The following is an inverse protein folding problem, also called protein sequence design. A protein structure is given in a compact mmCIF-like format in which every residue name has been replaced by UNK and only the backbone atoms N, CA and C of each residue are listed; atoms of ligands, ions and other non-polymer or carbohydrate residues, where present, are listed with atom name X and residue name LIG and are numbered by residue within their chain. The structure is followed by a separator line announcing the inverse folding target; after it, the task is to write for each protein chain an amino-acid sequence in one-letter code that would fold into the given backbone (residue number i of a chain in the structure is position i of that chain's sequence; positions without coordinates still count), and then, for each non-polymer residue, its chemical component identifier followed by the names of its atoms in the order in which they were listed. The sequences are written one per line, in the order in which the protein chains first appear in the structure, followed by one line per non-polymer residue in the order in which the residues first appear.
data_IF_063661591744
#
_entry.id   IF_063661591744
#
_cell.length_a   1.000
_cell.length_b   1.000
_cell.length_c   1.000
_cell.angle_alpha   90.00
_cell.angle_beta   90.00
_cell.angle_gamma   90.00
#
_symmetry.space_group_name_H-M   'P 1'
#
loop_
_entity.id
_entity.type
_entity.pdbx_description
1 polymer ?
#
# COMPACT_ATOMS: atom_id res chain seq x y z
N UNK A 1 -1.03 -8.08 -2.21
CA UNK A 1 -2.00 -9.05 -1.72
C UNK A 1 -1.85 -9.18 -0.25
N UNK A 2 -1.28 -8.70 0.43
CA UNK A 2 0.04 -8.84 1.88
C UNK A 2 -0.69 -8.36 3.00
N UNK A 3 -1.41 -7.24 3.08
CA UNK A 3 -1.90 -6.44 3.97
C UNK A 3 -2.98 -7.01 5.29
N UNK A 4 -3.84 -8.44 4.85
CA UNK A 4 -4.05 -8.60 5.34
C UNK A 4 -3.29 -9.61 6.40
N UNK A 5 -2.60 -10.36 5.82
CA UNK A 5 -1.78 -11.47 6.41
C UNK A 5 -0.88 -10.56 7.69
N UNK A 6 -0.11 -9.60 6.81
CA UNK A 6 0.52 -8.97 7.71
C UNK A 6 -0.36 -8.11 8.96
N UNK A 7 -1.27 -7.41 8.54
CA UNK A 7 -2.84 -7.20 9.92
C UNK A 7 -2.86 -8.21 10.87
N UNK A 8 -3.32 -9.38 10.31
CA UNK A 8 -3.28 -10.53 11.57
C UNK A 8 -2.10 -10.64 12.32
N UNK A 9 -1.02 -10.86 12.02
CA UNK A 9 0.06 -11.29 12.67
C UNK A 9 0.61 -9.32 13.33
N UNK A 10 -0.14 -8.83 13.16
CA UNK A 10 0.08 -7.24 13.92
C UNK A 10 -1.05 -7.61 15.49
N UNK A 11 -1.66 -8.21 14.83
CA UNK A 11 -3.23 -7.76 15.51
C UNK A 11 -2.65 -8.91 16.56
N UNK A 12 -2.10 -9.92 16.51
CA UNK A 12 -1.64 -11.02 17.01
C UNK A 12 -0.68 -10.74 18.11
N UNK A 13 0.49 -9.82 18.12
CA UNK A 13 0.85 -9.18 18.97
C UNK A 13 0.58 -7.46 19.40
N UNK A 14 -0.36 -7.55 19.25
CA UNK A 14 -0.90 -6.14 19.81
C UNK A 14 -0.45 -4.37 19.49
N UNK A 15 0.34 -4.68 18.10
CA UNK A 15 1.01 -3.66 17.36
C UNK A 15 -0.32 -2.94 16.25
N UNK A 16 -0.42 -1.34 16.41
CA UNK A 16 -1.00 -0.73 16.14
C UNK A 16 -0.45 -0.46 14.27
N UNK A 17 -1.38 -1.23 13.75
CA UNK A 17 -1.09 -1.52 12.04
C UNK A 17 -1.85 -0.62 11.28
N UNK A 18 -0.90 0.28 9.99
CA UNK A 18 -2.02 0.61 9.00
C UNK A 18 -1.61 0.31 7.72
N UNK A 19 -2.14 0.03 6.52
CA UNK A 19 -1.71 -0.03 5.38
C UNK A 19 -2.21 0.92 4.39
N UNK A 20 -0.87 0.96 3.35
CA UNK A 20 -1.09 2.94 2.43
C UNK A 20 -0.93 1.27 1.20
N UNK A 21 -1.70 1.69 0.08
CA UNK A 21 -1.54 1.39 -1.08
C UNK A 21 -1.74 2.35 -2.62
N UNK A 22 -0.71 2.54 -2.96
CA UNK A 22 -1.24 3.20 -4.58
C UNK A 22 -2.08 2.28 -5.33
N UNK A 23 -3.22 3.09 -6.07
CA UNK A 23 -3.54 2.07 -7.61
C UNK A 23 -2.79 1.79 -8.15
N UNK A 24 -2.46 0.70 -9.04
CA UNK A 24 -1.75 0.48 -10.06
C UNK A 24 -3.02 0.16 -10.89
N UNK A 25 -4.17 -0.85 -10.96
CA UNK A 25 -4.84 -0.69 -11.54
C UNK A 25 -6.38 -1.20 -10.81
N UNK A 26 -7.01 -1.65 -11.94
CA UNK A 26 -8.47 -1.21 -11.35
C UNK A 26 -9.03 -3.25 -10.80
N UNK A 27 -8.24 -3.61 -11.38
CA UNK A 27 -8.62 -5.53 -10.72
C UNK A 27 -9.44 -5.93 -12.14
N UNK A 28 -9.51 -5.54 -13.34
CA UNK A 28 -10.50 -5.49 -14.36
C UNK A 28 -9.70 -6.48 -14.78
N UNK A 29 -10.30 -7.14 -16.60
CA UNK A 29 -9.63 -7.59 -17.55
C UNK A 29 -8.77 -6.93 -17.94
N UNK A 30 -7.96 -5.61 -17.97
CA UNK A 30 -6.89 -5.19 -18.78
C UNK A 30 -5.60 -4.85 -17.33
N UNK A 31 -6.14 -5.51 -16.06
CA UNK A 31 -5.38 -5.57 -14.89
C UNK A 31 -3.78 -5.66 -15.15
N UNK A 32 -3.45 -6.70 -16.14
CA UNK A 32 -2.28 -7.47 -16.44
C UNK A 32 -1.21 -7.22 -17.51
N UNK A 33 -1.88 -5.68 -18.04
CA UNK A 33 -1.68 -4.85 -19.00
C UNK A 33 -0.91 -3.08 -18.16
N UNK A 34 -2.09 -2.88 -17.20
CA UNK A 34 -1.93 -2.02 -16.67
C UNK A 34 -1.32 -1.52 -15.42
N UNK A 35 -1.31 -2.44 -14.51
CA UNK A 35 -0.64 -2.71 -13.79
C UNK A 35 1.40 -2.40 -13.59
N UNK A 36 1.69 -3.35 -14.85
CA UNK A 36 3.39 -3.03 -15.22
C UNK A 36 3.52 -1.82 -15.66
N UNK A 37 2.65 -0.96 -16.66
CA UNK A 37 2.49 0.33 -16.78
C UNK A 37 2.51 1.21 -15.56
N UNK A 38 2.02 1.06 -14.41
CA UNK A 38 1.25 2.02 -14.13
C UNK A 38 2.34 1.86 -11.59
N UNK A 39 2.68 0.81 -11.83
CA UNK A 39 3.02 0.16 -10.57
C UNK A 39 3.63 1.16 -10.00
N UNK A 40 4.99 1.96 -10.55
CA UNK A 40 6.34 2.62 -10.36
C UNK A 40 5.44 4.18 -9.72
N UNK A 41 4.82 4.70 -10.57
CA UNK A 41 4.04 5.67 -9.80
C UNK A 41 2.96 5.63 -8.85
N UNK A 42 2.61 4.35 -8.78
CA UNK A 42 1.50 4.07 -7.71
C UNK A 42 2.43 3.94 -6.52
N UNK A 43 3.36 3.30 -5.98
CA UNK A 43 4.47 2.81 -5.53
C UNK A 43 4.92 4.40 -4.90
N UNK A 44 5.81 5.21 -5.54
CA UNK A 44 5.96 6.70 -5.58
C UNK A 44 5.41 7.42 -4.30
N UNK A 45 3.75 7.79 -5.18
CA UNK A 45 2.46 7.92 -4.34
C UNK A 45 1.98 7.65 -3.08
N UNK A 46 2.32 6.03 -2.59
CA UNK A 46 1.71 5.97 -1.62
C UNK A 46 3.05 5.98 -0.39
N UNK A 47 4.32 5.24 -1.06
CA UNK A 47 5.43 5.90 -0.12
C UNK A 47 5.37 7.68 0.29
N UNK A 48 5.29 8.84 -0.59
CA UNK A 48 4.80 10.10 -0.16
C UNK A 48 4.16 10.15 0.57
N UNK A 49 3.12 9.18 0.54
CA UNK A 49 1.96 9.28 2.26
C UNK A 49 2.59 9.17 3.58
N UNK A 50 3.26 7.97 3.06
CA UNK A 50 3.81 7.43 4.47
C UNK A 50 4.94 8.26 4.82
N UNK A 51 5.41 8.89 4.19
CA UNK A 51 6.67 9.78 4.55
C UNK A 51 6.03 10.81 5.43
N UNK A 52 5.01 11.67 4.47
CA UNK A 52 4.14 12.71 5.20
C UNK A 52 3.25 12.59 6.29
N UNK A 53 2.86 11.19 6.48
CA UNK A 53 2.08 10.72 7.61
C UNK A 53 3.15 10.72 8.87
N UNK A 54 4.97 10.24 8.99
CA UNK A 54 5.89 10.41 9.96
C UNK A 54 6.48 11.35 10.18
N UNK A 55 6.41 12.42 9.15
CA UNK A 55 6.52 13.70 9.18
C UNK A 55 5.95 14.93 10.36
N UNK A 56 4.47 14.45 9.96
CA UNK A 56 3.43 15.30 11.07
C UNK A 56 3.44 14.31 12.20
N UNK A 57 3.93 12.93 12.91
CA UNK A 57 3.98 12.73 13.92
C UNK A 57 4.93 13.31 14.99
N UNK A 58 5.72 14.33 14.39
CA UNK A 58 6.82 14.87 14.94
C UNK A 58 6.37 16.01 16.03
#
# INVERSE_FOLDING_TARGET
MESTAIAQICRSFDVDFVSTRGISDLCGPAANEEHPERVEGASERAASIVVKLLETES
#
